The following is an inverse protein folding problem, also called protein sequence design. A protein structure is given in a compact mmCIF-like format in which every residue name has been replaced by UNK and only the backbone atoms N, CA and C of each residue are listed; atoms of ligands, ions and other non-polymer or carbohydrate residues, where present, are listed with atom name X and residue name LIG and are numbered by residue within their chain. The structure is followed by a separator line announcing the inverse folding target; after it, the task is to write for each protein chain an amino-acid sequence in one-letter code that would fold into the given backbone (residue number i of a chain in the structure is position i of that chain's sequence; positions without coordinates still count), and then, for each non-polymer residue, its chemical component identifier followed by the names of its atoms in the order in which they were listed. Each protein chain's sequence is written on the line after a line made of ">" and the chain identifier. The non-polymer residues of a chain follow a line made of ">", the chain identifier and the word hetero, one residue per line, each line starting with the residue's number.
data_IF_802570597146
#
_entry.id   IF_802570597146
#
_cell.length_a   1.000
_cell.length_b   1.000
_cell.length_c   1.000
_cell.angle_alpha   90.00
_cell.angle_beta   90.00
_cell.angle_gamma   90.00
#
_symmetry.space_group_name_H-M   'P 1'
#
loop_
_entity.id
_entity.type
_entity.pdbx_description
1 polymer ?
#
# COMPACT_ATOMS: atom_id res chain seq x y z
N UNK A 1 41.47 34.61 23.45
CA UNK A 1 42.80 33.51 23.21
C UNK A 1 42.37 32.67 24.61
N UNK A 2 42.20 31.55 24.83
CA UNK A 2 41.81 30.31 23.69
C UNK A 2 41.33 29.11 24.53
N UNK A 3 39.89 28.82 23.41
CA UNK A 3 39.57 27.47 23.30
C UNK A 3 38.95 26.52 24.79
N UNK A 4 37.68 26.55 25.24
CA UNK A 4 37.26 25.21 25.71
C UNK A 4 36.54 24.22 24.86
N UNK A 5 37.36 23.02 24.67
CA UNK A 5 36.87 22.12 23.61
C UNK A 5 35.33 21.24 24.39
N UNK A 6 34.42 21.44 23.35
CA UNK A 6 33.41 20.26 23.36
C UNK A 6 33.00 19.37 22.66
N UNK A 7 33.36 18.00 23.14
CA UNK A 7 32.99 17.27 22.00
C UNK A 7 32.05 17.12 20.92
N UNK A 8 32.06 17.29 20.09
CA UNK A 8 30.98 17.02 19.11
C UNK A 8 29.99 15.19 19.28
N UNK A 9 29.72 14.40 19.49
CA UNK A 9 29.26 13.10 19.36
C UNK A 9 28.30 13.37 17.99
N UNK A 10 28.59 13.02 17.04
CA UNK A 10 27.93 12.33 15.98
C UNK A 10 26.81 11.35 16.59
N UNK A 11 25.45 11.46 16.32
CA UNK A 11 24.70 10.10 16.53
C UNK A 11 24.50 9.92 15.56
N UNK A 12 25.16 8.34 14.83
CA UNK A 12 25.00 7.53 14.22
C UNK A 12 23.64 7.83 13.80
N UNK A 13 22.92 7.32 12.38
CA UNK A 13 22.16 6.72 12.01
C UNK A 13 21.76 5.20 12.24
N UNK A 14 21.19 5.15 12.38
CA UNK A 14 20.48 3.68 13.04
C UNK A 14 19.84 2.96 11.78
N UNK A 15 20.67 2.65 10.69
CA UNK A 15 20.21 1.56 10.29
C UNK A 15 19.87 0.26 10.62
N UNK A 16 18.58 0.12 10.39
CA UNK A 16 17.98 -1.29 11.26
C UNK A 16 18.57 -2.68 10.21
N UNK A 17 19.36 -3.36 10.99
CA UNK A 17 19.48 -4.63 10.51
C UNK A 17 18.54 -5.45 10.00
N UNK A 18 18.55 -5.95 8.54
CA UNK A 18 17.33 -6.90 8.07
C UNK A 18 17.26 -8.14 9.04
N UNK A 19 16.29 -8.55 9.47
CA UNK A 19 15.90 -9.45 10.51
C UNK A 19 16.29 -11.12 9.25
N UNK A 20 17.26 -11.80 9.62
CA UNK A 20 17.89 -12.61 9.35
C UNK A 20 17.62 -14.06 10.48
N UNK A 21 16.68 -15.01 10.12
CA UNK A 21 16.61 -16.34 10.89
C UNK A 21 17.32 -17.03 11.11
N UNK A 22 17.95 -17.93 12.25
CA UNK A 22 18.87 -19.00 11.94
C UNK A 22 19.83 -19.46 11.23
N UNK A 23 18.32 -19.77 10.00
CA UNK A 23 18.18 -20.94 8.58
C UNK A 23 18.78 -19.91 7.10
N UNK A 24 19.15 -18.56 7.32
CA UNK A 24 19.09 -17.73 6.42
C UNK A 24 17.87 -17.62 5.29
N UNK A 25 16.65 -17.96 5.78
CA UNK A 25 15.29 -17.48 5.07
C UNK A 25 15.10 -16.11 5.54
N UNK A 26 15.19 -15.28 4.13
CA UNK A 26 14.49 -13.88 3.83
C UNK A 26 13.25 -13.66 4.69
N UNK A 27 13.14 -13.54 5.60
CA UNK A 27 11.55 -13.49 6.37
C UNK A 27 10.70 -12.07 5.58
N UNK A 28 8.98 -12.50 4.85
CA UNK A 28 8.62 -11.42 4.78
C UNK A 28 8.27 -10.57 5.93
N UNK A 29 7.79 -9.26 6.08
CA UNK A 29 6.92 -7.98 6.84
C UNK A 29 5.66 -8.49 7.03
N UNK A 30 4.56 -8.05 7.24
CA UNK A 30 3.06 -7.99 7.43
C UNK A 30 2.79 -7.06 8.22
N UNK A 31 1.60 -6.15 7.59
CA UNK A 31 0.72 -5.21 7.89
C UNK A 31 -0.53 -4.92 7.55
N UNK A 32 -1.47 -4.42 8.43
CA UNK A 32 -2.81 -3.95 8.25
C UNK A 32 -2.52 -2.69 7.40
N UNK A 33 -3.84 -2.39 6.01
CA UNK A 33 -3.50 -1.28 5.28
C UNK A 33 -4.70 -0.80 5.28
N UNK A 34 -5.37 0.17 5.69
CA UNK A 34 -6.47 1.12 5.81
C UNK A 34 -6.60 2.12 4.80
N UNK A 35 -6.93 1.65 3.87
CA UNK A 35 -7.21 2.82 2.32
C UNK A 35 -8.37 2.90 1.75
N UNK A 36 -8.50 4.48 1.17
CA UNK A 36 -9.21 4.76 0.06
C UNK A 36 -8.85 5.26 -0.52
N UNK A 37 -9.27 5.04 -1.85
CA UNK A 37 -9.17 4.97 -2.95
C UNK A 37 -9.97 5.88 -3.97
N UNK A 38 -9.88 7.19 -4.90
CA UNK A 38 -10.28 7.79 -5.54
C UNK A 38 -9.76 7.57 -6.93
N UNK A 39 -10.79 7.95 -8.11
CA UNK A 39 -10.57 7.99 -9.71
C UNK A 39 -10.73 9.75 -9.13
N UNK A 40 -9.29 9.94 -10.38
CA UNK A 40 -9.30 11.49 -10.77
C UNK A 40 -8.93 12.18 -12.13
N UNK A 41 -9.22 13.40 -12.60
CA UNK A 41 -9.04 13.43 -13.64
C UNK A 41 -7.74 13.72 -14.00
N UNK A 42 -7.43 14.57 -15.13
CA UNK A 42 -5.60 14.50 -15.91
C UNK A 42 -5.21 15.27 -15.02
N UNK A 43 -5.85 16.69 -14.92
CA UNK A 43 -5.78 17.74 -14.68
C UNK A 43 -5.97 18.29 -12.90
N UNK A 44 -6.14 17.09 -12.46
CA UNK A 44 -6.47 17.33 -10.73
C UNK A 44 -5.19 17.13 -9.99
N UNK A 45 -5.21 18.21 -8.78
CA UNK A 45 -3.88 17.96 -7.94
C UNK A 45 -4.10 17.94 -6.70
N UNK A 46 -3.31 17.03 -5.83
CA UNK A 46 -3.53 17.11 -4.57
C UNK A 46 -3.24 18.49 -3.83
N UNK A 47 -4.64 18.75 -3.16
CA UNK A 47 -5.07 19.49 -2.43
C UNK A 47 -3.68 20.74 -1.67
N UNK A 48 -3.59 21.21 -0.81
CA UNK A 48 -2.87 21.75 0.28
C UNK A 48 -4.10 20.86 1.24
N UNK A 49 -3.74 19.94 2.16
CA UNK A 49 -3.42 18.84 3.51
C UNK A 49 -3.21 19.32 4.50
N UNK A 50 -2.24 20.40 5.03
CA UNK A 50 -2.18 21.20 6.27
C UNK A 50 -3.37 21.97 7.12
N UNK A 51 -3.74 21.09 8.12
CA UNK A 51 -4.38 21.29 9.26
C UNK A 51 -5.67 21.12 9.23
N UNK A 52 -5.89 19.85 8.18
CA UNK A 52 -6.35 18.92 8.05
C UNK A 52 -6.61 17.82 9.31
N UNK A 53 -7.52 17.78 9.85
CA UNK A 53 -7.62 16.77 11.06
C UNK A 53 -9.06 16.83 11.84
N UNK A 54 -8.85 15.94 12.93
CA UNK A 54 -9.87 15.31 13.83
C UNK A 54 -10.12 15.95 15.44
N UNK A 55 -10.74 16.35 16.52
CA UNK A 55 -10.35 16.71 17.16
C UNK A 55 -10.58 15.06 18.24
N UNK A 56 -9.94 15.55 19.47
CA UNK A 56 -10.20 14.17 20.36
C UNK A 56 -11.70 14.47 21.11
N UNK A 57 -11.73 12.60 19.86
CA UNK A 57 -13.38 13.00 20.47
C UNK A 57 -13.30 11.94 21.64
N UNK A 58 -14.55 11.74 22.53
CA UNK A 58 -15.26 10.61 23.43
C UNK A 58 -14.85 9.41 22.73
N UNK A 59 -13.64 8.67 22.98
CA UNK A 59 -13.71 7.66 22.23
C UNK A 59 -15.12 6.65 23.05
N UNK A 60 -15.48 5.39 21.86
CA UNK A 60 -16.70 4.69 22.12
C UNK A 60 -16.93 3.98 23.66
N UNK A 61 -15.43 4.39 24.54
CA UNK A 61 -15.59 3.72 25.55
C UNK A 61 -15.61 4.26 26.87
N UNK A 62 -15.98 6.22 26.60
CA UNK A 62 -15.49 6.93 27.67
C UNK A 62 -13.70 7.69 28.21
N UNK A 63 -12.75 6.82 27.21
CA UNK A 63 -11.77 7.36 27.11
C UNK A 63 -11.38 9.08 26.18
N UNK A 64 -10.11 9.54 26.61
CA UNK A 64 -10.47 10.88 25.82
C UNK A 64 -9.36 10.05 24.21
N UNK A 65 -9.91 10.23 23.08
CA UNK A 65 -9.34 10.15 21.84
C UNK A 65 -8.80 10.52 21.34
N UNK A 66 -7.92 10.34 20.51
CA UNK A 66 -6.47 11.22 20.16
C UNK A 66 -6.86 12.29 19.12
N UNK A 67 -6.47 13.41 18.89
CA UNK A 67 -6.59 14.25 18.25
C UNK A 67 -5.75 13.93 17.36
N UNK A 68 -6.08 13.91 16.10
CA UNK A 68 -5.23 13.85 14.78
C UNK A 68 -4.84 15.22 14.14
N UNK A 69 -4.10 15.81 13.84
CA UNK A 69 -3.99 16.73 12.56
C UNK A 69 -2.88 16.89 11.96
N UNK A 70 -3.25 17.15 10.48
CA UNK A 70 -1.54 17.28 9.96
C UNK A 70 -1.29 18.65 9.60
N UNK A 71 0.10 18.37 10.65
CA UNK A 71 0.55 19.77 10.73
C UNK A 71 2.02 19.78 9.63
N UNK A 72 2.35 19.04 8.91
CA UNK A 72 3.61 18.85 7.77
C UNK A 72 2.64 18.14 6.51
N UNK A 73 3.09 18.47 5.20
CA UNK A 73 3.05 17.66 4.17
C UNK A 73 4.73 17.27 3.94
N UNK A 74 5.09 16.08 3.13
CA UNK A 74 6.34 16.03 2.80
C UNK A 74 6.11 15.21 1.74
N UNK A 75 6.77 15.83 0.54
CA UNK A 75 6.43 14.82 -1.26
C UNK A 75 7.84 14.06 -0.81
N UNK A 76 7.29 13.11 -1.76
CA UNK A 76 7.98 12.12 -1.94
C UNK A 76 8.66 12.70 -3.60
N UNK A 77 9.72 12.53 -4.27
CA UNK A 77 10.36 12.28 -5.56
C UNK A 77 9.46 11.20 -6.89
N UNK A 78 8.51 11.86 -7.89
CA UNK A 78 7.79 11.06 -8.43
C UNK A 78 8.89 9.65 -8.39
N UNK A 79 8.66 9.03 -8.76
CA UNK A 79 8.93 7.08 -8.45
C UNK A 79 8.58 6.45 -10.09
N UNK A 80 9.03 5.47 -10.59
CA UNK A 80 8.49 4.77 -11.61
C UNK A 80 8.30 3.43 -11.18
N UNK A 81 7.77 2.63 -10.84
CA UNK A 81 7.00 1.07 -10.27
C UNK A 81 6.74 0.00 -11.33
N UNK A 82 7.04 -0.76 -11.37
CA UNK A 82 6.44 -1.81 -12.56
C UNK A 82 5.91 -3.10 -11.71
N UNK A 83 4.61 -3.47 -11.85
CA UNK A 83 4.06 -5.02 -11.06
C UNK A 83 3.46 -5.88 -11.95
N UNK A 84 3.88 -6.93 -11.32
CA UNK A 84 3.13 -8.16 -12.62
C UNK A 84 2.47 -8.72 -11.43
N UNK A 85 1.01 -8.44 -11.87
CA UNK A 85 0.10 -9.58 -11.10
C UNK A 85 0.01 -11.10 -11.47
N UNK A 86 0.21 -12.03 -10.38
CA UNK A 86 -0.28 -13.47 -10.83
C UNK A 86 -1.58 -13.83 -10.35
N UNK A 87 -2.10 -14.62 -11.48
CA UNK A 87 -3.50 -15.44 -10.62
C UNK A 87 -3.76 -16.51 -11.07
N UNK A 88 -4.41 -17.54 -10.87
CA UNK A 88 -4.83 -18.38 -12.26
C UNK A 88 -5.83 -18.00 -12.94
N UNK A 89 -5.73 -18.75 -13.99
CA UNK A 89 -6.94 -18.82 -15.88
C UNK A 89 -7.98 -18.17 -15.48
N UNK A 90 -8.59 -18.86 -14.08
CA UNK A 90 -9.51 -18.41 -13.65
C UNK A 90 -9.96 -17.14 -12.68
N UNK A 91 -8.91 -17.05 -12.57
CA UNK A 91 -9.06 -15.71 -11.62
C UNK A 91 -9.26 -15.66 -9.90
N UNK A 92 -8.89 -17.16 -9.44
CA UNK A 92 -9.48 -17.45 -8.12
C UNK A 92 -8.90 -16.28 -7.27
N UNK A 93 -7.63 -15.85 -7.05
CA UNK A 93 -7.24 -15.19 -6.00
C UNK A 93 -8.06 -13.78 -5.98
N UNK A 94 -8.15 -13.14 -7.37
CA UNK A 94 -9.12 -12.09 -7.38
C UNK A 94 -10.53 -12.25 -7.10
N UNK A 95 -11.13 -13.30 -7.30
CA UNK A 95 -12.66 -13.50 -7.13
C UNK A 95 -12.65 -14.01 -5.69
N UNK A 96 -11.54 -14.44 -5.14
CA UNK A 96 -11.53 -14.45 -3.45
C UNK A 96 -10.79 -13.02 -2.55
N UNK A 97 -10.70 -11.76 -3.67
CA UNK A 97 -10.30 -10.72 -2.99
C UNK A 97 -8.68 -10.59 -2.33
N UNK A 98 -8.41 -11.64 -3.00
CA UNK A 98 -6.71 -11.71 -2.45
C UNK A 98 -5.94 -11.03 -4.04
N UNK A 99 -4.53 -10.37 -3.58
CA UNK A 99 -4.12 -10.01 -4.49
C UNK A 99 -2.17 -10.55 -4.90
N UNK A 100 -1.64 -11.18 -5.82
CA UNK A 100 -0.63 -11.42 -5.43
C UNK A 100 0.33 -10.28 -6.16
N UNK A 101 1.23 -9.80 -6.41
CA UNK A 101 2.06 -9.00 -6.97
C UNK A 101 3.41 -9.18 -7.03
N UNK A 102 4.33 -9.40 -8.20
CA UNK A 102 5.91 -8.94 -8.07
C UNK A 102 6.11 -7.34 -8.43
N UNK A 103 6.92 -6.35 -7.31
CA UNK A 103 7.17 -4.94 -7.82
C UNK A 103 8.42 -5.22 -8.05
N UNK A 104 8.58 -3.94 -9.01
CA UNK A 104 10.53 -3.23 -8.94
C UNK A 104 9.76 -1.81 -8.75
N UNK A 105 11.45 -1.45 -8.45
CA UNK A 105 11.18 0.46 -8.60
C UNK A 105 10.24 0.64 -7.36
N UNK A 106 10.47 2.00 -6.92
CA UNK A 106 10.43 2.17 -5.43
C UNK A 106 10.55 1.73 -4.21
N UNK A 107 10.17 2.28 -3.27
CA UNK A 107 11.45 1.85 -1.78
C UNK A 107 10.66 0.50 -1.07
N UNK A 108 10.03 0.08 -1.71
CA UNK A 108 9.10 -0.78 -1.47
C UNK A 108 9.32 -2.35 -2.21
N UNK A 109 9.72 -2.15 -3.08
CA UNK A 109 10.50 -3.35 -4.14
C UNK A 109 10.05 -4.83 -3.46
N UNK A 110 9.39 -5.62 -3.83
CA UNK A 110 9.08 -6.92 -3.02
C UNK A 110 8.08 -8.09 -4.00
N UNK A 111 7.47 -8.76 -3.56
CA UNK A 111 6.50 -9.79 -3.61
C UNK A 111 5.55 -8.85 -2.56
N UNK A 112 3.72 -8.94 -3.00
CA UNK A 112 3.06 -8.19 -2.11
C UNK A 112 2.10 -8.89 -2.45
N UNK A 113 1.46 -9.40 -1.33
CA UNK A 113 0.18 -10.52 -1.31
C UNK A 113 -0.55 -9.78 0.01
N UNK A 114 -1.73 -8.92 -1.12
CA UNK A 114 -2.85 -8.40 -0.16
C UNK A 114 -3.85 -9.68 0.22
N UNK A 115 -4.51 -9.89 1.70
CA UNK A 115 -5.47 -10.96 1.83
C UNK A 115 -6.65 -9.96 2.19
N UNK A 116 -7.80 -10.65 2.03
CA UNK A 116 -9.29 -10.21 2.54
C UNK A 116 -9.00 -9.82 4.06
N UNK A 117 -9.75 -8.82 4.94
CA UNK A 117 -9.83 -8.14 6.19
C UNK A 117 -10.15 -9.14 6.65
N UNK A 118 -9.78 -9.66 7.91
CA UNK A 118 -10.44 -10.64 8.79
C UNK A 118 -11.78 -10.47 9.25
N UNK A 119 -12.27 -8.74 9.50
CA UNK A 119 -13.36 -8.72 10.24
C UNK A 119 -13.99 -7.95 8.94
N UNK A 120 -14.98 -8.08 8.91
CA UNK A 120 -15.92 -7.06 7.90
C UNK A 120 -15.78 -5.34 8.05
N UNK A 121 -15.26 -4.76 7.06
CA UNK A 121 -15.00 -3.19 7.00
C UNK A 121 -13.76 -3.41 7.99
N UNK A 122 -12.77 -3.93 8.42
CA UNK A 122 -11.57 -4.34 8.60
C UNK A 122 -10.32 -3.55 7.72
N UNK A 123 -9.25 -2.88 8.15
CA UNK A 123 -8.02 -3.17 6.83
C UNK A 123 -7.66 -4.71 6.18
N UNK A 124 -6.80 -4.06 5.11
CA UNK A 124 -6.76 -5.39 4.63
C UNK A 124 -5.15 -6.04 4.93
N UNK A 125 -5.10 -7.27 5.38
CA UNK A 125 -3.62 -7.30 4.95
C UNK A 125 -2.58 -7.74 4.71
N UNK A 126 -1.50 -6.88 4.30
CA UNK A 126 -0.68 -7.11 3.23
C UNK A 126 1.04 -8.05 3.78
N UNK A 127 0.77 -9.24 3.03
CA UNK A 127 2.40 -9.93 3.58
C UNK A 127 3.52 -9.19 2.31
N UNK A 128 4.51 -9.02 2.57
CA UNK A 128 5.49 -8.22 1.99
C UNK A 128 6.95 -9.28 1.98
N UNK A 129 7.40 -10.09 0.68
CA UNK A 129 8.39 -10.45 0.80
C UNK A 129 9.51 -9.86 0.28
N UNK A 130 10.42 -10.48 0.32
CA UNK A 130 11.50 -9.45 -0.36
C UNK A 130 11.58 -9.74 -2.20
N UNK A 131 12.46 -8.97 -3.05
CA UNK A 131 11.96 -9.45 -4.58
C UNK A 131 12.58 -10.38 -5.14
N UNK A 132 13.94 -10.83 -4.72
CA UNK A 132 14.25 -12.00 -4.59
C UNK A 132 14.93 -11.40 -6.33
N UNK A 133 15.71 -12.67 -7.22
CA UNK A 133 15.97 -12.78 -8.45
C UNK A 133 14.88 -12.64 -9.20
N UNK A 134 15.54 -12.13 -10.26
CA UNK A 134 14.26 -12.45 -11.82
C UNK A 134 13.57 -13.20 -12.20
N UNK A 135 13.84 -14.36 -12.29
CA UNK A 135 13.42 -15.59 -12.56
C UNK A 135 13.00 -16.41 -11.29
N UNK A 136 13.22 -15.91 -10.00
CA UNK A 136 12.50 -16.65 -8.95
C UNK A 136 11.30 -16.84 -9.12
N UNK A 137 10.75 -18.03 -8.89
CA UNK A 137 9.11 -18.12 -8.65
C UNK A 137 8.56 -17.40 -7.25
N UNK A 138 7.08 -17.50 -7.19
CA UNK A 138 6.70 -16.97 -6.39
C UNK A 138 6.95 -17.84 -5.29
N UNK A 139 7.30 -16.64 -4.06
CA UNK A 139 8.12 -17.26 -2.53
C UNK A 139 7.14 -18.31 -2.43
N UNK A 140 7.41 -19.12 -1.47
CA UNK A 140 6.92 -20.69 -0.93
C UNK A 140 6.09 -20.25 0.03
N UNK A 141 7.03 -19.16 0.49
CA UNK A 141 5.81 -18.49 2.13
C UNK A 141 4.81 -17.94 2.08
N UNK A 142 4.97 -17.43 0.50
CA UNK A 142 3.36 -16.07 -0.12
C UNK A 142 2.44 -17.74 -0.56
N UNK A 143 2.78 -18.57 -1.35
CA UNK A 143 2.07 -19.96 -1.43
C UNK A 143 1.66 -20.76 -0.66
N UNK A 144 2.09 -20.73 0.32
CA UNK A 144 1.23 -21.18 1.82
C UNK A 144 0.18 -20.76 1.91
N UNK A 145 0.23 -19.25 2.06
CA UNK A 145 -0.66 -18.37 2.60
C UNK A 145 -2.46 -18.39 1.91
N UNK A 146 -2.06 -19.12 0.28
CA UNK A 146 -3.14 -19.21 -0.62
C UNK A 146 -3.35 -20.95 -1.32
N UNK A 147 -2.98 -21.29 -0.65
CA UNK A 147 -2.59 -22.78 -1.04
C UNK A 147 -4.45 -23.53 -1.09
N UNK A 148 -4.66 -23.28 0.06
CA UNK A 148 -6.48 -23.83 0.07
C UNK A 148 -7.13 -22.72 -1.30
N UNK A 149 -7.05 -21.72 -1.50
CA UNK A 149 -7.85 -21.44 -3.01
C UNK A 149 -6.74 -21.72 -3.88
N UNK A 150 -5.86 -22.06 -3.89
CA UNK A 150 -5.18 -22.77 -5.36
C UNK A 150 -5.79 -24.21 -5.43
N UNK A 151 -5.99 -24.88 -4.30
CA UNK A 151 -6.50 -26.18 -4.50
C UNK A 151 -7.81 -26.36 -4.49
N UNK A 152 -8.53 -25.62 -5.23
CA UNK A 152 -10.06 -25.70 -5.56
C UNK A 152 -10.32 -25.86 -6.95
N UNK A 153 -9.08 -25.92 -7.80
CA UNK A 153 -9.46 -25.67 -9.54
C UNK A 153 -9.28 -26.93 -10.34
N UNK A 154 -8.44 -28.52 -9.09
CA UNK A 154 -8.30 -29.63 -10.00
C UNK A 154 -7.28 -29.76 -10.77
N UNK A 155 -6.15 -28.53 -11.07
CA UNK A 155 -5.40 -29.07 -11.77
C UNK A 155 -3.41 -29.31 -11.25
N UNK A 156 -3.80 -30.05 -10.30
CA UNK A 156 -2.48 -30.68 -9.45
C UNK A 156 -1.74 -29.35 -8.52
N UNK A 157 -1.09 -29.33 -9.03
CA UNK A 157 0.14 -28.49 -7.45
C UNK A 157 -0.59 -26.84 -8.01
N UNK A 158 -1.01 -26.80 -7.40
CA UNK A 158 -1.57 -25.23 -6.92
C UNK A 158 -0.36 -23.98 -6.84
N UNK A 159 0.69 -24.37 -7.08
CA UNK A 159 1.82 -23.21 -7.43
C UNK A 159 2.33 -23.52 -8.65
N UNK A 160 1.86 -24.53 -9.34
CA UNK A 160 2.04 -24.69 -11.02
C UNK A 160 0.61 -23.88 -11.52
N UNK A 161 -0.30 -23.43 -11.27
CA UNK A 161 -1.29 -22.80 -11.95
C UNK A 161 -1.30 -20.93 -11.82
N UNK A 162 -0.46 -20.57 -10.80
CA UNK A 162 0.06 -18.90 -10.74
C UNK A 162 0.55 -18.31 -12.13
N UNK A 163 0.02 -17.21 -13.04
CA UNK A 163 1.08 -17.42 -14.47
C UNK A 163 0.54 -15.39 -14.03
N UNK A 164 1.65 -15.01 -14.98
CA UNK A 164 1.45 -13.62 -14.79
C UNK A 164 0.25 -13.07 -15.74
N UNK A 165 -0.71 -12.51 -14.94
CA UNK A 165 -2.27 -11.87 -15.61
C UNK A 165 -2.37 -10.47 -15.86
N UNK A 166 -1.44 -9.42 -15.21
CA UNK A 166 -1.36 -8.06 -15.55
C UNK A 166 -0.14 -7.36 -15.01
N UNK A 167 0.25 -7.00 -16.21
CA UNK A 167 1.55 -5.81 -16.17
C UNK A 167 1.09 -4.53 -15.64
N UNK A 168 1.39 -4.02 -14.95
CA UNK A 168 1.03 -2.31 -14.37
C UNK A 168 2.88 -2.01 -14.52
N UNK A 169 2.59 -0.61 -14.80
CA UNK A 169 3.83 0.30 -14.91
C UNK A 169 2.44 1.43 -14.38
N UNK A 170 3.60 2.34 -13.25
CA UNK A 170 2.99 3.27 -12.25
C UNK A 170 3.76 4.30 -12.31
N UNK A 171 3.68 5.66 -12.42
CA UNK A 171 4.11 6.65 -11.70
C UNK A 171 3.75 6.89 -10.69
N UNK A 172 4.12 7.36 -9.68
CA UNK A 172 3.63 7.38 -8.38
C UNK A 172 4.61 8.92 -8.00
N UNK A 173 3.38 9.63 -7.23
CA UNK A 173 4.21 10.71 -6.16
C UNK A 173 3.43 10.58 -4.89
N UNK A 174 4.40 10.28 -3.89
CA UNK A 174 3.77 10.16 -2.52
C UNK A 174 3.65 11.40 -1.37
N UNK A 175 3.00 11.64 -0.72
CA UNK A 175 2.39 12.38 -0.13
C UNK A 175 2.22 12.57 1.39
N UNK A 176 3.77 12.34 1.91
CA UNK A 176 3.23 12.00 3.54
C UNK A 176 2.99 12.81 4.71
N UNK A 177 1.27 12.68 5.13
CA UNK A 177 0.92 13.71 5.99
C UNK A 177 1.56 13.54 7.51
N UNK A 178 2.24 14.34 8.13
CA UNK A 178 2.44 14.44 9.29
C UNK A 178 2.28 15.18 9.97
N UNK A 179 2.10 14.59 11.60
CA UNK A 179 1.76 15.36 12.63
C UNK A 179 2.27 16.09 13.41
N UNK A 180 2.72 17.09 13.88
CA UNK A 180 3.57 17.76 14.70
C UNK A 180 4.74 17.18 15.24
N UNK A 181 4.52 16.13 15.68
CA UNK A 181 5.51 15.41 16.60
C UNK A 181 6.46 14.60 15.37
N UNK A 182 6.04 14.76 14.27
CA UNK A 182 6.64 13.85 12.67
C UNK A 182 6.34 12.51 12.65
N UNK A 183 5.34 12.08 13.30
CA UNK A 183 4.59 10.65 13.03
C UNK A 183 3.68 10.83 11.53
N UNK A 184 3.90 9.96 11.15
CA UNK A 184 3.36 9.58 9.78
C UNK A 184 1.04 9.69 10.23
N UNK A 185 0.82 10.12 9.56
CA UNK A 185 -0.78 10.03 9.43
C UNK A 185 -1.43 9.46 8.30
N UNK A 186 -0.88 9.82 7.82
CA UNK A 186 -1.59 9.22 5.79
C UNK A 186 -0.53 9.37 5.26
N UNK A 187 -0.35 8.69 4.37
CA UNK A 187 0.14 8.70 2.70
C UNK A 187 -0.77 8.96 1.67
N UNK A 188 -0.96 9.78 0.80
CA UNK A 188 -1.72 9.95 -0.36
C UNK A 188 -0.84 10.17 -1.46
N UNK A 189 -1.27 8.50 -2.25
CA UNK A 189 -0.32 8.51 -2.88
C UNK A 189 -0.73 8.89 -4.39
N UNK A 190 -0.74 9.72 -5.58
CA UNK A 190 -0.69 10.23 -6.78
C UNK A 190 -0.17 9.25 -7.82
N UNK A 191 -1.22 8.51 -8.28
CA UNK A 191 -0.89 7.49 -9.08
C UNK A 191 -1.33 7.53 -10.83
N UNK A 192 -0.11 7.90 -11.86
CA UNK A 192 -0.72 7.44 -12.72
C UNK A 192 -0.20 6.40 -13.61
N UNK A 193 -1.52 5.59 -13.98
CA UNK A 193 -1.34 4.46 -13.70
C UNK A 193 -1.51 3.84 -15.34
N UNK A 194 -0.58 2.53 -16.18
CA UNK A 194 -0.88 2.20 -17.32
C UNK A 194 -0.83 0.05 -16.86
N UNK A 195 -2.06 -0.05 -17.20
CA UNK A 195 -1.96 -1.80 -16.97
C UNK A 195 -2.14 -2.14 -18.60
N UNK A 196 -1.50 -3.33 -18.79
CA UNK A 196 -1.42 -4.13 -19.90
C UNK A 196 -1.77 -5.48 -19.69
N UNK A 197 -2.86 -5.99 -19.80
CA UNK A 197 -3.56 -7.89 -19.88
C UNK A 197 -2.44 -8.67 -20.53
N UNK A 198 -1.91 -9.47 -20.12
CA UNK A 198 -1.27 -10.78 -20.44
C UNK A 198 -1.80 -11.10 -21.49
N UNK A 199 -3.34 -11.81 -21.33
CA UNK A 199 -3.89 -12.72 -22.22
C UNK A 199 -4.15 -12.85 -23.85
N UNK A 200 -4.77 -10.68 -23.48
CA UNK A 200 -5.26 -10.17 -24.99
C UNK A 200 -4.28 -9.32 -25.43
N UNK A 201 -3.26 -8.92 -24.28
CA UNK A 201 -2.50 -7.25 -24.96
C UNK A 201 -3.52 -5.88 -24.60
N UNK A 202 -4.44 -6.10 -24.18
CA UNK A 202 -4.79 -4.94 -24.16
C UNK A 202 -4.63 -3.78 -23.10
N UNK A 203 -4.33 -2.85 -23.22
CA UNK A 203 -4.13 -1.70 -22.51
C UNK A 203 -5.49 -0.79 -21.96
N UNK A 204 -4.92 -0.35 -20.53
CA UNK A 204 -6.27 0.37 -20.07
C UNK A 204 -5.04 1.71 -19.16
N UNK A 205 -5.43 2.80 -19.07
CA UNK A 205 -4.92 3.83 -18.59
C UNK A 205 -5.63 4.59 -17.85
N UNK A 206 -5.46 5.08 -16.59
CA UNK A 206 -5.83 5.68 -15.19
C UNK A 206 -4.98 6.69 -14.68
N UNK A 207 -6.02 7.37 -13.80
CA UNK A 207 -5.39 8.30 -12.68
C UNK A 207 -5.84 8.30 -11.43
N UNK A 208 -5.06 7.29 -9.97
CA UNK A 208 -5.89 7.60 -9.19
C UNK A 208 -4.97 8.30 -7.82
N UNK A 209 -5.95 8.37 -6.89
CA UNK A 209 -5.21 8.79 -5.53
C UNK A 209 -5.68 7.90 -4.79
N UNK A 210 -4.51 7.58 -3.93
CA UNK A 210 -4.96 6.12 -2.67
C UNK A 210 -4.74 7.22 -1.16
N UNK A 211 -5.47 7.17 -0.70
CA UNK A 211 -5.44 7.50 0.89
C UNK A 211 -4.96 6.60 1.80
N UNK A 212 -4.24 6.29 2.41
CA UNK A 212 -3.69 4.87 3.39
C UNK A 212 -3.31 5.38 4.61
N UNK A 213 -4.29 4.85 5.78
CA UNK A 213 -3.57 5.57 6.96
C UNK A 213 -2.08 4.59 7.67
N UNK A 214 -1.07 5.25 8.36
CA UNK A 214 0.13 5.59 8.56
C UNK A 214 -0.37 4.12 9.75
N UNK A 215 1.13 3.88 10.54
CA UNK A 215 1.23 3.17 11.43
C UNK A 215 0.74 3.82 12.47
N UNK A 216 -0.02 2.56 13.30
CA UNK A 216 -0.84 2.97 14.51
C UNK A 216 -1.60 4.54 14.76
N UNK A 217 -2.21 4.15 13.19
CA UNK A 217 -3.59 5.10 13.36
C UNK A 217 -5.15 4.85 12.91
N UNK A 218 -4.43 3.42 13.08
CA UNK A 218 -6.29 2.44 12.72
C UNK A 218 -7.26 3.18 14.19
N UNK A 219 -8.14 3.05 13.70
CA UNK A 219 -9.35 2.70 14.72
C UNK A 219 -10.09 3.85 14.16
N UNK A 220 -11.46 4.43 14.93
CA UNK A 220 -12.35 5.35 14.55
C UNK A 220 -11.99 6.66 14.43
N UNK A 221 -10.50 7.14 15.03
CA UNK A 221 -9.85 8.56 14.83
C UNK A 221 -9.55 8.37 13.56
N UNK A 222 -8.75 7.49 13.21
CA UNK A 222 -8.15 6.81 11.84
C UNK A 222 -9.40 7.20 10.66
N UNK A 223 -10.24 6.49 10.97
CA UNK A 223 -11.73 6.54 9.87
C UNK A 223 -12.26 8.05 9.94
N UNK A 224 -12.57 8.34 10.87
CA UNK A 224 -12.62 10.05 11.05
C UNK A 224 -11.64 10.82 10.18
N UNK A 225 -10.06 10.31 10.27
CA UNK A 225 -9.35 11.58 9.92
C UNK A 225 -9.83 11.28 7.99
N UNK A 226 -9.87 9.69 7.66
CA UNK A 226 -10.01 9.80 6.34
C UNK A 226 -10.93 9.95 5.93
N UNK A 227 -12.14 10.54 6.82
CA UNK A 227 -13.67 11.38 6.18
C UNK A 227 -13.32 12.84 5.56
N UNK A 228 -12.38 13.13 6.84
CA UNK A 228 -12.21 14.67 6.98
C UNK A 228 -11.23 15.11 5.70
N UNK A 229 -10.56 14.07 4.97
CA UNK A 229 -9.23 13.77 4.09
C UNK A 229 -9.90 13.71 2.67
N UNK A 230 -11.06 12.68 2.62
CA UNK A 230 -11.87 12.46 1.80
C UNK A 230 -12.97 13.69 0.86
N UNK A 231 -13.55 14.43 2.65
CA UNK A 231 -13.89 15.89 1.85
C UNK A 231 -13.02 16.64 1.22
N UNK A 232 -12.01 16.97 1.58
CA UNK A 232 -10.66 17.66 1.00
C UNK A 232 -10.60 17.50 -0.62
N UNK A 233 -10.09 16.02 -0.93
CA UNK A 233 -10.00 15.56 -2.20
C UNK A 233 -11.24 15.75 -2.70
N UNK A 234 -12.57 15.25 -2.88
CA UNK A 234 -13.45 15.37 -3.40
C UNK A 234 -13.56 16.73 -3.95
N UNK A 235 -13.53 17.55 -3.05
CA UNK A 235 -13.80 19.11 -3.46
C UNK A 235 -12.41 19.65 -4.24
N UNK A 236 -11.53 18.90 -4.26
CA UNK A 236 -10.35 18.66 -5.42
C UNK A 236 -10.77 17.86 -6.94
N UNK A 237 -11.37 17.48 -6.62
CA UNK A 237 -12.29 16.95 -7.83
C UNK A 237 -12.47 15.41 -7.85
N UNK A 238 -11.81 14.77 -6.98
CA UNK A 238 -11.36 13.51 -6.25
C UNK A 238 -13.19 12.72 -6.33
N UNK A 239 -13.34 11.57 -7.07
CA UNK A 239 -14.41 10.30 -7.18
C UNK A 239 -14.20 9.35 -6.50
N UNK A 240 -14.70 8.66 -5.60
CA UNK A 240 -14.70 7.17 -4.55
C UNK A 240 -14.67 6.27 -5.41
N UNK A 241 -13.50 5.32 -5.37
CA UNK A 241 -13.09 4.51 -6.75
C UNK A 241 -14.60 3.37 -6.77
N UNK A 242 -15.23 3.23 -7.83
CA UNK A 242 -16.11 1.89 -7.87
C UNK A 242 -15.20 0.28 -8.13
N UNK A 243 -13.76 0.76 -7.77
CA UNK A 243 -12.45 -0.46 -7.91
C UNK A 243 -11.85 -0.97 -6.84
N UNK A 244 -11.73 -2.04 -6.45
CA UNK A 244 -11.34 -2.50 -5.18
C UNK A 244 -9.66 -2.60 -4.74
N UNK A 245 -9.18 -2.85 -6.09
CA UNK A 245 -8.17 -3.04 -6.76
C UNK A 245 -7.42 -2.30 -7.87
N UNK A 246 -7.03 -1.95 -8.35
CA UNK A 246 -5.95 -2.18 -9.70
C UNK A 246 -5.60 -3.23 -10.73
N UNK A 247 -5.45 -4.02 -9.76
CA UNK A 247 -5.88 -5.91 -10.95
C UNK A 247 -7.40 -5.75 -11.16
N UNK A 248 -8.33 -5.40 -10.61
CA UNK A 248 -9.82 -5.60 -10.88
C UNK A 248 -10.28 -5.05 -11.68
N UNK A 249 -9.59 -3.29 -11.58
CA UNK A 249 -9.75 -2.21 -12.98
C UNK A 249 -8.93 -2.98 -14.15
N UNK A 250 -8.10 -3.16 -14.67
CA UNK A 250 -6.87 -3.40 -14.89
C UNK A 250 -7.92 -4.52 -15.93
N UNK A 251 -8.13 -5.60 -15.11
CA UNK A 251 -8.98 -6.59 -15.66
C UNK A 251 -10.25 -6.73 -16.45
N UNK A 252 -10.62 -5.20 -16.00
CA UNK A 252 -12.33 -4.40 -16.36
C UNK A 252 -12.99 -5.82 -15.89
N UNK A 253 -13.22 -6.34 -14.28
CA UNK A 253 -14.23 -6.79 -13.78
C UNK A 253 -14.71 -6.17 -12.47
#
# INVERSE_FOLDING_TARGET
>A
MTARSASTRARSASTRARPIDYNGVMTGTEQIEIERKYDVDDEAAVPDLVGVGVGAGAGAGGGAGRALEVARVVLDPAASLSATYHDTPDHRLLGARVTLRRRTGGHDAGWHLKLPPEVAGGGRREVHHPLGADDEPVPAALLDRVAALLATGGDGDGASALRPVLLLETRRTAHHLLDGEGHELVEVADDGVRATRVADGRVRTWREWEAELGPGVDGPEGDALLDTLASRLRAAGARPSAHRSKLALGLGD
#
